data_IF_249543623848
#
_entry.id   IF_249543623848
#
_cell.length_a   1.000
_cell.length_b   1.000
_cell.length_c   1.000
_cell.angle_alpha   90.00
_cell.angle_beta   90.00
_cell.angle_gamma   90.00
#
_symmetry.space_group_name_H-M   'P 1'
#
loop_
_entity.id
_entity.type
_entity.pdbx_description
1 polymer ?
#
# COMPACT_ATOMS: atom_id res chain seq x y z
N UNK A 1 -1.22 66.24 22.97
CA UNK A 1 -1.24 64.49 22.34
C UNK A 1 -2.48 64.04 22.22
N UNK A 2 -2.68 63.83 20.85
CA UNK A 2 -4.71 63.11 20.75
C UNK A 2 -4.04 61.45 20.36
N UNK A 3 -4.91 61.23 21.35
CA UNK A 3 -5.33 60.02 22.09
C UNK A 3 -5.29 58.55 20.78
N UNK A 4 -4.36 57.94 20.59
CA UNK A 4 -4.28 56.71 19.79
C UNK A 4 -5.68 55.96 19.39
N UNK A 5 -5.90 55.57 20.92
CA UNK A 5 -7.49 54.61 20.95
C UNK A 5 -8.37 55.67 20.13
N UNK A 6 -8.54 56.63 20.47
CA UNK A 6 -9.82 57.39 19.69
C UNK A 6 -9.85 57.35 18.45
N UNK A 7 -8.30 57.79 17.41
CA UNK A 7 -8.64 57.90 16.43
C UNK A 7 -8.80 56.48 15.73
N UNK A 8 -8.74 55.17 16.46
CA UNK A 8 -8.78 53.89 15.35
C UNK A 8 -10.20 53.72 15.39
N UNK A 9 -11.03 54.18 16.98
CA UNK A 9 -12.66 54.01 16.64
C UNK A 9 -13.54 54.83 15.70
N UNK A 10 -12.89 55.91 15.29
CA UNK A 10 -13.23 56.99 14.77
C UNK A 10 -12.83 56.63 13.32
N UNK A 11 -11.93 55.93 13.07
CA UNK A 11 -11.67 55.38 11.69
C UNK A 11 -12.66 53.74 11.43
N UNK A 12 -13.10 53.43 12.47
CA UNK A 12 -13.79 52.00 12.23
C UNK A 12 -15.28 52.70 12.40
N UNK A 13 -15.64 53.92 12.57
CA UNK A 13 -16.93 54.14 12.44
C UNK A 13 -16.86 54.65 11.26
N UNK A 14 -16.04 55.26 11.15
CA UNK A 14 -16.18 56.50 9.63
C UNK A 14 -16.66 54.98 8.51
N UNK A 15 -15.39 53.99 8.59
CA UNK A 15 -15.23 52.91 7.64
C UNK A 15 -16.77 51.97 7.79
N UNK A 16 -17.27 51.69 8.76
CA UNK A 16 -18.97 51.54 8.97
C UNK A 16 -20.09 52.21 8.45
N UNK A 17 -19.63 53.67 8.13
CA UNK A 17 -20.64 54.36 7.56
C UNK A 17 -20.47 54.94 6.18
N UNK A 18 -19.45 54.85 5.90
CA UNK A 18 -18.58 54.89 4.22
C UNK A 18 -19.46 53.61 3.77
N UNK A 19 -19.18 52.64 4.27
CA UNK A 19 -19.72 50.74 3.81
C UNK A 19 -21.12 50.97 3.78
N UNK A 20 -21.74 51.18 5.13
CA UNK A 20 -23.65 51.56 5.63
C UNK A 20 -23.60 52.57 3.81
N UNK A 21 -23.49 53.62 3.73
CA UNK A 21 -23.50 54.54 2.53
C UNK A 21 -23.59 53.62 1.24
N UNK A 22 -22.95 53.01 0.71
CA UNK A 22 -22.01 52.42 -0.48
C UNK A 22 -23.27 51.28 -0.52
N UNK A 23 -23.99 50.58 0.65
CA UNK A 23 -24.84 49.18 0.63
C UNK A 23 -25.96 50.04 0.36
N UNK A 24 -26.03 51.56 1.09
CA UNK A 24 -27.19 51.85 0.66
C UNK A 24 -27.85 52.25 -0.88
N UNK A 25 -26.94 52.70 -1.53
CA UNK A 25 -26.81 53.04 -3.07
C UNK A 25 -26.32 52.09 -4.12
N UNK A 26 -26.12 50.89 -3.43
CA UNK A 26 -26.01 49.64 -4.06
C UNK A 26 -27.62 48.66 -3.96
N UNK A 27 -28.35 49.26 -3.06
CA UNK A 27 -29.66 48.55 -2.86
C UNK A 27 -30.84 49.17 -3.30
N UNK A 28 -30.79 50.91 -3.59
CA UNK A 28 -31.48 51.56 -4.55
C UNK A 28 -31.76 50.54 -6.05
N UNK A 29 -32.88 50.44 -5.97
CA UNK A 29 -33.70 49.69 -6.80
C UNK A 29 -33.81 50.23 -8.08
N UNK A 30 -33.23 51.50 -8.59
CA UNK A 30 -32.20 52.52 -10.07
C UNK A 30 -31.14 51.90 -10.14
N UNK A 31 -29.97 51.35 -9.13
CA UNK A 31 -28.94 51.40 -9.25
C UNK A 31 -28.83 49.34 -9.19
N UNK A 32 -29.53 48.29 -8.77
CA UNK A 32 -29.84 47.64 -9.00
C UNK A 32 -30.22 46.76 -10.72
N UNK A 33 -31.66 47.76 -11.24
CA UNK A 33 -32.30 48.02 -12.13
C UNK A 33 -31.15 47.86 -13.63
N UNK A 34 -30.20 49.09 -13.12
CA UNK A 34 -28.98 49.71 -14.26
C UNK A 34 -27.99 48.38 -14.64
N UNK A 35 -27.46 48.15 -13.36
CA UNK A 35 -26.44 46.99 -13.35
C UNK A 35 -27.33 45.74 -13.95
N UNK A 36 -28.40 45.31 -13.89
CA UNK A 36 -29.04 44.30 -14.27
C UNK A 36 -28.73 44.76 -15.86
N UNK A 37 -29.05 45.31 -16.41
CA UNK A 37 -29.81 46.32 -18.34
C UNK A 37 -28.39 45.73 -18.34
N UNK A 38 -27.52 46.80 -18.03
CA UNK A 38 -25.62 46.34 -18.21
C UNK A 38 -25.47 44.95 -18.85
N UNK A 39 -25.65 43.96 -17.65
CA UNK A 39 -25.38 42.66 -17.75
C UNK A 39 -26.04 42.03 -18.62
N UNK A 40 -27.41 42.20 -19.13
CA UNK A 40 -28.39 41.82 -20.04
C UNK A 40 -27.51 42.26 -21.51
N UNK A 41 -27.10 43.56 -21.55
CA UNK A 41 -26.81 44.38 -22.70
C UNK A 41 -25.32 43.71 -22.87
N UNK A 42 -24.57 43.45 -22.07
CA UNK A 42 -23.29 42.98 -22.34
C UNK A 42 -22.64 41.17 -21.90
N UNK A 43 -23.79 40.65 -22.17
CA UNK A 43 -23.23 39.15 -22.00
C UNK A 43 -21.68 38.28 -22.46
N UNK A 44 -20.94 38.90 -23.40
CA UNK A 44 -19.47 38.91 -23.86
C UNK A 44 -18.73 39.00 -23.04
N UNK A 45 -18.85 40.62 -22.85
CA UNK A 45 -17.46 41.36 -21.68
C UNK A 45 -18.20 41.01 -20.66
N UNK A 46 -18.80 40.11 -20.22
CA UNK A 46 -19.09 39.16 -18.94
C UNK A 46 -18.62 38.33 -18.88
N UNK A 47 -18.62 37.51 -19.48
CA UNK A 47 -18.14 35.72 -20.25
C UNK A 47 -16.74 36.07 -20.25
N UNK A 48 -16.36 37.05 -20.98
CA UNK A 48 -14.43 37.15 -21.08
C UNK A 48 -13.82 37.70 -19.66
N UNK A 49 -14.81 38.51 -18.67
CA UNK A 49 -14.46 39.05 -17.36
C UNK A 49 -14.28 37.55 -16.84
N UNK A 50 -15.58 36.97 -16.68
CA UNK A 50 -15.64 35.57 -15.88
C UNK A 50 -14.51 34.84 -16.23
N UNK A 51 -14.28 34.28 -17.14
CA UNK A 51 -13.23 33.51 -17.92
C UNK A 51 -11.87 34.11 -17.35
N UNK A 52 -11.46 35.42 -17.99
CA UNK A 52 -10.09 35.50 -16.98
C UNK A 52 -9.84 35.78 -15.48
N UNK A 53 -11.29 35.95 -14.66
CA UNK A 53 -11.14 35.91 -13.42
C UNK A 53 -11.28 34.43 -12.88
N UNK A 54 -11.63 33.24 -13.32
CA UNK A 54 -11.50 32.01 -13.11
C UNK A 54 -10.33 31.39 -13.75
N UNK A 55 -9.85 31.87 -14.51
CA UNK A 55 -8.58 31.69 -15.03
C UNK A 55 -7.25 31.99 -13.78
N UNK A 56 -7.25 33.46 -13.70
CA UNK A 56 -6.40 33.75 -12.95
C UNK A 56 -6.42 33.34 -11.38
N UNK A 57 -7.64 32.77 -10.94
CA UNK A 57 -8.01 32.25 -9.44
C UNK A 57 -8.50 31.04 -9.23
N UNK A 58 -7.69 30.55 -10.55
CA UNK A 58 -8.69 28.78 -10.37
C UNK A 58 -7.68 28.08 -9.20
N UNK A 59 -6.32 28.26 -9.15
CA UNK A 59 -5.80 27.57 -8.05
C UNK A 59 -6.31 28.00 -6.72
N UNK A 60 -6.71 29.23 -6.09
CA UNK A 60 -7.11 29.89 -5.27
C UNK A 60 -8.55 29.22 -4.94
N UNK A 61 -9.27 28.57 -6.20
CA UNK A 61 -10.69 28.84 -5.76
C UNK A 61 -10.45 26.73 -5.59
N UNK A 62 -9.29 26.41 -6.30
CA UNK A 62 -9.53 24.70 -6.02
C UNK A 62 -8.79 24.44 -4.77
N UNK A 63 -7.79 25.48 -4.29
CA UNK A 63 -7.27 24.63 -2.75
C UNK A 63 -8.53 25.48 -1.87
N UNK A 64 -9.23 26.46 -2.04
CA UNK A 64 -10.30 26.40 -0.94
C UNK A 64 -11.55 25.48 -1.08
N UNK A 65 -11.35 24.86 -2.34
CA UNK A 65 -12.66 23.69 -1.92
C UNK A 65 -11.83 22.85 -1.57
N UNK A 66 -10.60 22.57 -1.66
CA UNK A 66 -10.02 21.16 -1.22
C UNK A 66 -9.96 21.62 0.37
N UNK A 67 -9.54 23.01 1.38
CA UNK A 67 -9.88 22.73 2.48
C UNK A 67 -11.10 22.72 2.65
N UNK A 68 -12.46 23.28 2.30
CA UNK A 68 -13.94 22.68 2.24
C UNK A 68 -14.15 21.27 2.60
N UNK A 69 -14.02 20.59 1.45
CA UNK A 69 -14.01 19.41 1.16
C UNK A 69 -13.40 18.76 2.16
N UNK A 70 -12.31 19.16 3.18
CA UNK A 70 -11.52 18.01 4.16
C UNK A 70 -12.00 18.59 5.24
N UNK A 71 -12.54 19.86 5.99
CA UNK A 71 -13.19 19.97 6.71
C UNK A 71 -14.69 19.62 6.99
N UNK A 72 -15.15 19.49 5.89
CA UNK A 72 -16.98 19.46 5.67
C UNK A 72 -16.57 17.67 4.71
N UNK A 73 -15.99 16.87 5.41
CA UNK A 73 -15.95 15.56 4.84
C UNK A 73 -16.96 14.43 5.60
N UNK A 74 -17.05 14.54 6.43
CA UNK A 74 -18.31 13.78 7.63
C UNK A 74 -19.59 14.43 7.09
N UNK A 75 -19.93 15.75 7.11
CA UNK A 75 -21.13 15.84 6.50
C UNK A 75 -21.19 15.63 5.44
N UNK A 76 -20.63 16.06 4.25
CA UNK A 76 -20.68 15.03 2.47
C UNK A 76 -21.36 14.29 2.98
N UNK A 77 -20.45 13.01 3.36
CA UNK A 77 -20.96 11.93 3.53
C UNK A 77 -22.23 11.25 4.36
N UNK A 78 -22.56 11.86 4.94
CA UNK A 78 -23.76 11.81 5.95
C UNK A 78 -24.94 12.57 4.99
N UNK A 79 -24.72 13.40 4.55
CA UNK A 79 -25.78 13.93 3.40
C UNK A 79 -26.10 13.02 1.96
N UNK A 80 -24.61 12.56 1.60
CA UNK A 80 -24.78 11.65 0.54
C UNK A 80 -25.70 10.34 0.94
N UNK A 81 -25.21 9.93 2.11
CA UNK A 81 -25.82 8.30 2.67
C UNK A 81 -27.04 9.00 3.06
N UNK A 82 -28.12 10.02 3.74
CA UNK A 82 -28.94 9.96 3.38
C UNK A 82 -30.16 10.41 2.04
N UNK A 83 -29.56 11.29 0.97
CA UNK A 83 -29.40 11.48 0.06
C UNK A 83 -30.05 9.77 -1.04
N UNK A 84 -29.31 9.25 -0.42
CA UNK A 84 -29.06 7.49 -1.32
C UNK A 84 -29.88 7.10 -0.59
N UNK A 85 -30.14 6.57 0.94
CA UNK A 85 -31.66 5.91 1.10
C UNK A 85 -32.16 6.46 0.56
N UNK A 86 -33.24 8.03 0.82
CA UNK A 86 -34.33 8.22 0.39
C UNK A 86 -34.17 8.13 -1.07
N UNK A 87 -33.45 8.28 -2.38
CA UNK A 87 -33.80 7.91 -3.93
C UNK A 87 -33.43 6.34 -4.24
N UNK A 88 -33.36 5.43 -3.30
CA UNK A 88 -32.68 4.24 -3.62
C UNK A 88 -33.71 3.70 -4.56
N UNK A 89 -34.57 3.66 -3.97
CA UNK A 89 -35.78 3.01 -5.04
C UNK A 89 -35.93 3.73 -6.51
N UNK A 90 -36.14 5.04 -6.04
CA UNK A 90 -35.89 5.81 -7.86
C UNK A 90 -34.54 5.81 -8.60
N UNK A 91 -33.51 5.28 -8.17
CA UNK A 91 -32.16 5.00 -8.91
C UNK A 91 -32.17 3.83 -8.84
N UNK A 92 -32.56 2.89 -8.38
CA UNK A 92 -32.92 1.19 -8.91
C UNK A 92 -33.77 1.02 -10.17
N UNK A 93 -35.11 2.14 -9.67
CA UNK A 93 -35.94 2.31 -10.92
C UNK A 93 -35.47 3.14 -12.12
N UNK A 94 -35.09 3.92 -12.14
CA UNK A 94 -34.33 4.44 -13.35
C UNK A 94 -33.13 3.25 -13.89
N UNK A 95 -32.25 2.84 -13.19
CA UNK A 95 -31.30 2.07 -13.56
C UNK A 95 -32.04 0.69 -14.19
N UNK A 96 -32.99 0.06 -13.59
CA UNK A 96 -33.88 -0.59 -14.09
C UNK A 96 -34.10 -0.63 -15.52
N UNK A 97 -35.32 0.41 -15.80
CA UNK A 97 -35.49 1.12 -16.92
C UNK A 97 -34.52 0.83 -18.24
N UNK A 98 -33.51 1.54 -17.62
CA UNK A 98 -31.83 1.83 -18.17
C UNK A 98 -31.68 0.94 -18.88
N UNK A 99 -31.22 -0.64 -18.19
CA UNK A 99 -30.98 -1.88 -18.66
C UNK A 99 -32.13 -2.34 -19.34
N UNK A 100 -33.46 -2.50 -19.41
CA UNK A 100 -34.20 -2.82 -20.08
C UNK A 100 -34.03 -2.64 -21.28
N UNK A 101 -34.44 -1.26 -21.17
CA UNK A 101 -34.47 -0.09 -23.14
C UNK A 101 -32.41 -0.81 -23.80
N UNK A 102 -32.02 -0.75 -22.94
CA UNK A 102 -30.49 -1.16 -23.34
C UNK A 102 -29.92 -2.74 -23.56
N UNK A 103 -30.75 -3.19 -23.07
CA UNK A 103 -30.92 -5.09 -22.72
C UNK A 103 -29.98 -5.61 -24.05
N UNK A 104 -30.18 -5.21 -24.91
CA UNK A 104 -30.14 -5.65 -26.41
C UNK A 104 -28.44 -5.45 -27.28
N UNK A 105 -28.45 -3.94 -26.53
CA UNK A 105 -27.05 -3.48 -26.69
C UNK A 105 -25.71 -4.09 -25.88
N UNK A 106 -26.47 -4.20 -24.35
CA UNK A 106 -25.40 -5.23 -23.72
C UNK A 106 -25.40 -6.14 -23.99
N UNK A 107 -26.34 -7.04 -24.84
CA UNK A 107 -25.82 -8.68 -25.52
C UNK A 107 -25.07 -8.48 -26.00
N UNK A 108 -25.17 -7.66 -27.44
CA UNK A 108 -24.55 -7.56 -28.13
C UNK A 108 -23.08 -7.17 -28.03
N UNK A 109 -22.70 -6.17 -27.18
CA UNK A 109 -21.29 -5.69 -26.77
C UNK A 109 -21.13 -6.96 -25.68
N UNK A 110 -21.44 -7.81 -24.59
CA UNK A 110 -21.09 -8.58 -24.18
C UNK A 110 -20.61 -10.14 -25.28
N UNK A 111 -21.27 -9.96 -26.45
CA UNK A 111 -20.91 -11.02 -27.29
C UNK A 111 -19.93 -10.68 -27.81
N UNK A 112 -19.50 -9.42 -28.40
CA UNK A 112 -18.08 -8.81 -28.80
C UNK A 112 -17.32 -9.10 -27.96
N UNK A 113 -17.43 -8.91 -26.76
CA UNK A 113 -16.37 -8.81 -25.79
C UNK A 113 -15.62 -10.37 -25.57
N UNK A 114 -16.89 -11.23 -25.70
CA UNK A 114 -16.37 -12.36 -25.36
C UNK A 114 -15.81 -13.60 -26.20
N UNK A 115 -16.69 -12.48 -27.78
CA UNK A 115 -15.76 -13.20 -28.98
C UNK A 115 -14.49 -12.69 -29.15
N UNK A 116 -14.14 -11.54 -28.54
CA UNK A 116 -12.70 -11.01 -28.64
C UNK A 116 -12.00 -11.42 -27.48
N UNK A 117 -12.13 -11.58 -26.39
CA UNK A 117 -11.55 -11.80 -24.89
C UNK A 117 -11.47 -13.45 -25.15
N UNK A 118 -12.19 -14.81 -25.83
CA UNK A 118 -12.57 -15.73 -25.33
C UNK A 118 -11.13 -16.60 -24.97
N UNK A 119 -9.85 -16.57 -25.50
CA UNK A 119 -9.04 -17.25 -25.11
C UNK A 119 -8.39 -17.05 -23.77
N UNK A 120 -8.19 -15.47 -23.37
CA UNK A 120 -7.95 -15.36 -22.23
C UNK A 120 -9.36 -15.41 -21.03
N UNK A 121 -10.61 -15.65 -20.90
CA UNK A 121 -11.80 -16.03 -20.25
C UNK A 121 -11.62 -17.16 -19.90
N UNK A 122 -11.50 -18.28 -21.20
CA UNK A 122 -10.87 -19.86 -20.77
C UNK A 122 -9.87 -19.93 -20.26
N UNK A 123 -8.54 -19.06 -20.42
CA UNK A 123 -7.36 -19.35 -19.58
C UNK A 123 -8.19 -18.87 -18.28
N UNK A 124 -8.36 -17.70 -17.73
CA UNK A 124 -8.44 -17.74 -16.35
C UNK A 124 -9.63 -18.73 -15.55
N UNK A 125 -10.36 -18.94 -16.43
CA UNK A 125 -11.80 -20.08 -16.44
C UNK A 125 -11.27 -21.24 -16.08
N UNK A 126 -9.58 -22.28 -16.81
CA UNK A 126 -8.93 -22.92 -16.55
C UNK A 126 -8.00 -22.85 -15.16
N UNK A 127 -7.29 -21.64 -15.23
CA UNK A 127 -6.89 -21.22 -14.03
C UNK A 127 -7.16 -21.75 -12.61
N UNK A 128 -8.96 -20.77 -12.68
CA UNK A 128 -9.83 -21.12 -11.43
C UNK A 128 -9.75 -22.72 -11.22
N UNK A 129 -10.48 -23.54 -12.49
CA UNK A 129 -11.12 -25.14 -12.27
C UNK A 129 -9.13 -25.84 -12.00
N UNK A 130 -8.51 -25.70 -12.43
CA UNK A 130 -6.88 -26.19 -11.78
C UNK A 130 -6.58 -25.99 -10.21
N UNK A 131 -7.31 -24.78 -9.87
CA UNK A 131 -6.73 -24.42 -8.14
C UNK A 131 -7.76 -24.82 -7.33
N UNK A 132 -8.88 -24.75 -7.98
CA UNK A 132 -10.32 -25.26 -7.53
C UNK A 132 -10.37 -27.00 -6.83
N UNK A 133 -10.17 -27.49 -8.16
CA UNK A 133 -9.43 -28.88 -7.88
C UNK A 133 -8.48 -29.37 -7.23
N UNK A 134 -7.49 -28.30 -7.01
CA UNK A 134 -5.98 -28.45 -6.21
C UNK A 134 -6.94 -28.47 -4.83
N UNK A 135 -7.35 -27.59 -4.36
CA UNK A 135 -8.03 -27.11 -3.25
C UNK A 135 -8.85 -28.30 -3.05
N UNK A 136 -9.87 -28.90 -3.47
CA UNK A 136 -10.60 -29.77 -3.58
C UNK A 136 -9.80 -31.40 -3.07
N UNK A 137 -8.93 -31.55 -3.91
CA UNK A 137 -8.49 -33.03 -3.47
C UNK A 137 -7.83 -32.85 -2.14
N UNK A 138 -6.96 -31.77 -1.68
CA UNK A 138 -6.51 -31.54 -0.24
C UNK A 138 -7.63 -31.17 0.73
N UNK A 139 -8.94 -31.46 0.45
CA UNK A 139 -9.90 -31.21 1.38
C UNK A 139 -10.38 -32.70 1.90
N UNK A 140 -10.17 -33.19 0.24
CA UNK A 140 -11.24 -34.50 0.62
C UNK A 140 -10.42 -36.17 0.80
N UNK A 141 -9.15 -35.71 0.20
CA UNK A 141 -8.03 -36.51 0.21
C UNK A 141 -6.62 -36.30 0.24
N UNK A 142 -6.04 -36.15 1.69
CA UNK A 142 -5.16 -35.12 2.07
C UNK A 142 -3.96 -36.39 1.33
N UNK A 143 -4.21 -37.52 1.55
CA UNK A 143 -2.73 -38.33 1.54
C UNK A 143 -2.14 -38.41 0.57
N UNK A 144 -3.10 -38.24 -1.25
CA UNK A 144 -2.73 -38.36 -2.12
C UNK A 144 -2.05 -37.05 -2.35
N UNK A 145 -2.45 -35.91 -2.03
CA UNK A 145 -1.71 -34.59 -1.90
C UNK A 145 0.08 -34.65 -1.68
N UNK A 146 -0.20 -35.34 0.05
CA UNK A 146 1.25 -35.57 0.61
C UNK A 146 1.78 -36.57 -0.24
N UNK A 147 1.41 -37.52 -0.92
CA UNK A 147 2.31 -38.28 -2.02
C UNK A 147 3.20 -38.21 -2.70
N UNK A 148 2.01 -37.19 -4.01
CA UNK A 148 2.61 -36.26 -4.93
C UNK A 148 3.66 -35.49 -4.63
N UNK A 149 3.28 -34.41 -3.31
CA UNK A 149 4.62 -32.69 -3.14
C UNK A 149 5.54 -34.02 -2.22
N UNK A 150 5.57 -35.23 -1.34
CA UNK A 150 6.52 -35.91 -0.74
C UNK A 150 7.33 -36.92 -2.27
N UNK A 151 6.63 -36.82 -3.44
CA UNK A 151 7.90 -37.69 -4.20
C UNK A 151 8.47 -36.53 -5.26
N UNK A 152 8.16 -34.97 -4.71
CA UNK A 152 8.86 -34.16 -5.71
C UNK A 152 9.62 -33.42 -4.75
N UNK A 153 9.40 -33.36 -3.72
CA UNK A 153 10.66 -33.06 -2.94
C UNK A 153 11.71 -34.05 -2.93
N UNK A 154 13.32 -33.50 -2.59
CA UNK A 154 14.58 -34.22 -3.40
C UNK A 154 14.75 -35.35 -2.00
N UNK A 155 14.75 -36.43 -1.87
CA UNK A 155 15.68 -37.38 -0.57
C UNK A 155 16.61 -37.31 -0.46
N UNK A 156 17.46 -36.39 -1.06
CA UNK A 156 18.61 -36.13 -0.44
C UNK A 156 18.72 -34.88 0.39
N UNK A 157 17.69 -34.59 1.24
CA UNK A 157 17.49 -32.93 1.63
C UNK A 157 17.27 -33.97 3.25
N UNK A 158 17.73 -33.38 4.62
CA UNK A 158 17.64 -33.61 6.06
C UNK A 158 16.73 -33.71 6.01
N UNK A 159 15.72 -35.26 6.56
CA UNK A 159 14.81 -35.39 7.01
C UNK A 159 13.63 -34.29 7.68
N UNK A 160 14.44 -33.57 8.33
CA UNK A 160 13.70 -32.76 9.68
C UNK A 160 13.47 -31.12 8.24
N UNK A 161 14.15 -30.99 7.37
CA UNK A 161 13.86 -29.75 6.36
C UNK A 161 13.05 -30.13 5.28
N UNK A 162 12.86 -31.43 4.96
CA UNK A 162 12.22 -32.17 4.01
C UNK A 162 10.49 -31.90 4.70
N UNK A 163 10.75 -32.33 6.09
CA UNK A 163 9.30 -32.45 6.32
C UNK A 163 8.38 -31.17 6.34
N UNK A 164 9.26 -29.95 6.44
CA UNK A 164 8.84 -28.70 7.23
C UNK A 164 9.03 -27.85 5.29
N UNK A 165 9.84 -28.32 4.23
CA UNK A 165 9.19 -27.84 2.82
C UNK A 165 8.00 -28.45 2.73
N UNK A 166 7.39 -29.88 2.55
CA UNK A 166 6.25 -30.52 2.57
C UNK A 166 5.08 -30.09 3.47
N UNK A 167 5.45 -29.60 4.70
CA UNK A 167 4.22 -29.27 5.77
C UNK A 167 4.04 -27.79 4.60
N UNK A 168 4.77 -27.15 4.80
CA UNK A 168 4.73 -25.95 3.80
C UNK A 168 4.09 -25.54 2.15
N UNK A 169 4.14 -26.55 1.84
CA UNK A 169 3.86 -26.83 0.53
C UNK A 169 2.64 -27.40 0.13
N UNK A 170 2.16 -28.59 1.14
CA UNK A 170 0.80 -28.52 1.44
C UNK A 170 0.15 -27.22 1.87
N UNK A 171 0.37 -26.57 2.88
CA UNK A 171 -0.30 -25.30 3.18
C UNK A 171 -0.79 -24.32 2.02
N UNK A 172 0.39 -23.99 1.07
CA UNK A 172 0.14 -23.78 0.07
C UNK A 172 -0.61 -23.98 -1.14
N UNK A 173 -1.15 -25.65 -1.08
CA UNK A 173 -2.08 -25.97 -2.04
C UNK A 173 -3.47 -26.00 -1.19
N UNK A 174 -3.46 -25.91 0.07
CA UNK A 174 -4.58 -25.50 0.97
C UNK A 174 -5.57 -24.11 0.56
N UNK A 175 -3.87 -23.19 0.41
CA UNK A 175 -4.18 -21.76 0.44
C UNK A 175 -4.56 -21.33 -1.31
N UNK A 176 -4.64 -21.91 -1.86
CA UNK A 176 -4.85 -22.07 -3.70
C UNK A 176 -3.48 -21.73 -4.12
N UNK A 177 -2.12 -21.23 -3.90
CA UNK A 177 -1.16 -20.88 -3.73
C UNK A 177 -0.51 -21.58 -4.96
N UNK A 178 -0.06 -23.07 -4.75
CA UNK A 178 0.43 -23.83 -4.96
C UNK A 178 -0.51 -24.75 -6.29
N UNK A 179 -0.36 -25.22 -7.43
CA UNK A 179 -1.49 -25.70 -7.86
C UNK A 179 -0.43 -27.24 -7.77
N UNK A 180 -1.67 -28.53 -7.94
CA UNK A 180 -0.81 -30.02 -8.10
C UNK A 180 -0.03 -30.29 -9.05
N UNK A 181 -0.60 -29.48 -10.15
CA UNK A 181 -0.09 -30.04 -11.74
C UNK A 181 1.03 -29.16 -11.56
N UNK A 182 1.51 -28.19 -10.68
CA UNK A 182 2.51 -27.47 -10.61
C UNK A 182 3.71 -27.84 -9.51
N UNK A 183 3.35 -28.90 -8.70
CA UNK A 183 4.37 -29.02 -7.32
C UNK A 183 6.01 -28.98 -7.46
N UNK A 184 6.57 -29.98 -8.38
CA UNK A 184 7.47 -30.51 -9.48
C UNK A 184 7.98 -29.16 -9.12
N UNK A 185 7.64 -28.28 -10.56
CA UNK A 185 7.97 -27.26 -10.64
C UNK A 185 8.61 -25.81 -9.99
N UNK A 186 7.71 -26.02 -8.74
CA UNK A 186 7.73 -25.10 -7.77
C UNK A 186 8.60 -25.32 -6.36
N UNK A 187 9.31 -26.33 -6.26
CA UNK A 187 9.26 -27.49 -4.95
C UNK A 187 10.98 -25.78 -4.92
N UNK A 188 11.75 -25.62 -5.93
CA UNK A 188 12.63 -24.62 -5.59
C UNK A 188 12.50 -23.34 -4.83
N UNK A 189 11.22 -22.91 -5.03
CA UNK A 189 11.18 -21.63 -4.54
C UNK A 189 10.84 -22.13 -2.92
N UNK A 190 9.79 -23.12 -2.73
CA UNK A 190 9.82 -24.20 -1.22
C UNK A 190 10.79 -23.91 -0.32
N UNK A 191 12.02 -24.64 -1.01
CA UNK A 191 13.27 -25.35 -0.49
C UNK A 191 14.17 -23.63 -0.12
N UNK A 192 14.39 -22.51 -1.07
CA UNK A 192 14.45 -21.18 -1.46
C UNK A 192 13.94 -20.36 -0.06
N UNK A 193 12.89 -20.88 -0.06
CA UNK A 193 11.92 -20.06 1.34
C UNK A 193 12.26 -20.38 2.32
N UNK A 194 12.28 -21.91 2.52
CA UNK A 194 12.82 -22.85 3.89
C UNK A 194 14.43 -22.19 4.05
N UNK A 195 15.42 -22.17 3.34
CA UNK A 195 16.69 -21.48 3.37
C UNK A 195 16.80 -20.13 3.77
N UNK A 196 16.10 -19.54 2.67
CA UNK A 196 16.03 -17.96 3.76
C UNK A 196 15.49 -17.62 4.86
N UNK A 197 14.91 -18.29 5.61
CA UNK A 197 14.52 -18.62 7.19
C UNK A 197 14.97 -19.24 7.60
N UNK A 198 15.73 -20.19 7.64
CA UNK A 198 16.31 -21.00 8.47
C UNK A 198 18.09 -20.88 8.39
N UNK A 199 18.52 -21.02 6.84
CA UNK A 199 20.02 -21.01 7.01
C UNK A 199 21.08 -19.45 7.34
N UNK A 200 20.10 -19.40 8.44
CA UNK A 200 21.16 -18.50 9.22
C UNK A 200 22.23 -18.64 9.82
N UNK A 201 22.76 -19.97 9.69
CA UNK A 201 23.80 -20.87 10.77
C UNK A 201 24.93 -21.69 9.19
N UNK A 202 25.18 -20.98 7.93
CA UNK A 202 26.16 -20.99 7.18
C UNK A 202 27.27 -21.63 8.25
N UNK A 203 28.02 -22.27 8.96
CA UNK A 203 29.33 -22.20 9.29
C UNK A 203 30.37 -22.10 7.83
N UNK A 204 30.90 -20.62 8.55
CA UNK A 204 31.34 -20.26 7.31
C UNK A 204 32.58 -20.22 8.05
N UNK A 205 33.47 -20.94 7.35
CA UNK A 205 34.55 -21.30 7.75
C UNK A 205 35.85 -20.20 7.99
N UNK A 206 36.56 -19.57 8.98
CA UNK A 206 37.21 -18.46 9.16
C UNK A 206 38.46 -18.21 8.03
N UNK A 207 38.64 -19.32 7.55
CA UNK A 207 39.52 -19.47 6.15
C UNK A 207 39.15 -19.49 4.82
N UNK A 208 37.76 -19.24 4.68
CA UNK A 208 37.17 -19.39 3.34
C UNK A 208 37.17 -18.09 2.50
N UNK A 209 37.17 -17.60 1.74
CA UNK A 209 37.38 -16.22 0.57
C UNK A 209 36.11 -15.96 0.88
N UNK A 210 35.95 -14.60 1.04
CA UNK A 210 34.79 -13.33 1.39
C UNK A 210 34.25 -13.16 -0.64
N UNK A 211 33.05 -13.84 -0.90
CA UNK A 211 33.00 -14.06 -2.36
C UNK A 211 33.47 -12.72 -2.96
N UNK A 212 34.04 -13.18 -3.76
CA UNK A 212 34.16 -11.45 -4.82
C UNK A 212 36.07 -11.55 -4.44
N UNK A 213 36.56 -11.27 -3.50
CA UNK A 213 37.80 -11.09 -2.95
C UNK A 213 38.44 -12.06 -2.24
N UNK A 214 39.91 -11.81 -2.01
CA UNK A 214 40.93 -13.09 -1.56
C UNK A 214 40.90 -12.95 -0.11
N UNK A 215 40.28 -12.31 0.05
CA UNK A 215 40.17 -11.63 1.62
C UNK A 215 39.18 -12.71 2.70
N UNK A 216 40.24 -13.53 3.53
CA UNK A 216 39.48 -14.42 4.55
C UNK A 216 38.75 -13.71 6.07
N UNK A 217 37.57 -14.34 6.16
CA UNK A 217 37.19 -13.67 7.69
C UNK A 217 38.23 -13.45 8.70
N UNK A 218 39.00 -14.40 8.52
CA UNK A 218 40.38 -14.27 9.61
C UNK A 218 41.29 -13.04 9.45
N UNK A 219 41.27 -12.69 8.36
CA UNK A 219 42.00 -11.58 8.18
C UNK A 219 41.41 -10.18 8.44
N UNK A 220 40.13 -10.45 8.77
CA UNK A 220 39.40 -9.20 9.61
C UNK A 220 39.82 -9.77 10.99
N UNK A 221 39.86 -10.32 11.64
CA UNK A 221 40.21 -10.89 13.14
C UNK A 221 41.42 -9.37 13.60
N UNK A 222 41.02 -8.69 14.72
CA UNK A 222 42.28 -7.60 15.11
C UNK A 222 43.14 -9.25 16.05
N UNK A 223 44.42 -9.42 15.61
CA UNK A 223 45.37 -9.77 16.23
C UNK A 223 45.09 -9.53 17.53
N UNK A 224 45.05 -11.11 18.61
CA UNK A 224 45.28 -10.57 20.39
C UNK A 224 46.38 -9.62 20.83
N UNK A 225 46.15 -8.62 21.41
CA UNK A 225 46.76 -7.82 21.70
C UNK A 225 48.35 -8.67 22.32
N UNK A 226 49.41 -8.26 21.63
CA UNK A 226 50.58 -9.55 22.72
C UNK A 226 50.40 -9.50 23.93
N UNK A 227 50.41 -10.71 24.63
CA UNK A 227 50.48 -10.77 25.89
C UNK A 227 51.91 -10.27 26.32
N UNK A 228 51.75 -9.13 26.85
CA UNK A 228 53.07 -8.87 27.78
C UNK A 228 53.15 -9.12 29.16
N UNK A 229 53.93 -10.19 29.38
CA UNK A 229 54.12 -10.70 30.63
C UNK A 229 54.34 -9.49 31.39
N UNK A 230 53.31 -9.00 32.35
CA UNK A 230 53.53 -8.83 33.58
C UNK A 230 54.12 -9.21 34.50
N UNK A 231 55.14 -8.27 34.51
CA UNK A 231 56.80 -9.16 35.51
C UNK A 231 56.21 -8.89 36.84
N UNK A 232 54.96 -9.81 36.92
CA UNK A 232 54.39 -10.11 38.54
C UNK A 232 54.97 -11.59 38.63
N UNK A 233 56.71 -11.36 39.07
CA UNK A 233 56.68 -12.71 39.88
C UNK A 233 55.90 -12.92 41.07
N UNK A 234 54.73 -13.24 41.07
CA UNK A 234 54.31 -13.93 42.09
C UNK A 234 55.29 -14.75 42.81
N UNK A 235 55.13 -14.18 43.87
CA UNK A 235 56.14 -14.61 45.15
C UNK A 235 55.51 -16.35 45.43
N UNK A 236 54.44 -16.46 44.89
CA UNK A 236 53.78 -17.70 45.22
C UNK A 236 54.23 -19.37 44.34
N UNK A 237 55.14 -18.48 43.14
CA UNK A 237 55.68 -20.01 42.50
C UNK A 237 57.06 -20.08 42.91
N UNK A 238 57.28 -19.64 44.20
CA UNK A 238 58.29 -20.61 44.35
C UNK A 238 58.39 -21.90 45.35
N UNK A 239 56.89 -21.97 46.01
CA UNK A 239 56.18 -23.46 46.25
C UNK A 239 55.87 -24.33 45.65
N UNK A 240 56.57 -24.88 44.12
CA UNK A 240 56.18 -26.29 43.69
C UNK A 240 57.57 -26.73 42.77
N UNK A 241 58.98 -25.80 43.37
CA UNK A 241 60.29 -26.54 43.16
C UNK A 241 60.39 -27.30 44.50
N UNK A 242 59.58 -27.96 44.62
CA UNK A 242 59.58 -28.88 45.59
C UNK A 242 58.84 -30.30 46.43
N UNK A 243 58.82 -30.81 45.19
CA UNK A 243 58.16 -31.86 45.20
C UNK A 243 58.64 -33.64 44.16
N UNK A 244 60.13 -33.98 44.39
CA UNK A 244 60.90 -34.81 44.21
C UNK A 244 59.86 -36.09 43.35
N UNK A 245 59.93 -36.75 42.49
CA UNK A 245 59.51 -38.40 41.81
C UNK A 245 58.79 -39.30 43.03
N UNK A 246 57.90 -40.14 41.77
CA UNK A 246 57.62 -40.89 42.94
C UNK A 246 56.42 -41.50 41.32
N UNK A 247 56.64 -42.02 40.49
CA UNK A 247 56.79 -43.80 40.47
C UNK A 247 56.64 -43.78 38.92
N UNK A 248 58.08 -44.40 38.39
CA UNK A 248 57.87 -46.21 37.83
C UNK A 248 57.03 -46.45 36.90
#
# INVERSE_FOLDING_TARGET
>A
MVDPSKHHEEQRRYRAENHARILAKEREPASKGTKKKWRADNPQKRAEYQRKYRAKNKEAHAARNKKWRLSHAAHVKASHRIYYVEHRDQEIAKSRIYYAEHRDLQLAYSKIYYAENRERILEQQAGYQHRVKSINTIRHDPDTVYRVVSRAVSSALPRFMRDDVIASMLLAVLEGKLLLELVGARVKDYVTGYNREYDTFKTLSLDAPMGGTDLRRIDLLEAPTPYEPENDEDEDMVMLRGAQSLWR
#
